data_IF_341685368710
#
_entry.id   IF_341685368710
#
_cell.length_a   1.000
_cell.length_b   1.000
_cell.length_c   1.000
_cell.angle_alpha   90.00
_cell.angle_beta   90.00
_cell.angle_gamma   90.00
#
_symmetry.space_group_name_H-M   'P 1'
#
loop_
_entity.id
_entity.type
_entity.pdbx_description
1 polymer ?
#
# COMPACT_ATOMS: atom_id res chain seq x y z
N UNK A 1 18.54 1.53 6.47
CA UNK A 1 17.49 1.80 5.06
C UNK A 1 17.62 0.31 4.73
N UNK A 2 15.65 0.22 4.89
CA UNK A 2 15.64 -1.22 4.14
C UNK A 2 14.61 -1.38 2.72
N UNK A 3 14.76 -2.07 2.07
CA UNK A 3 14.57 -2.12 0.85
C UNK A 3 12.72 -1.94 0.92
N UNK A 4 12.43 -1.20 -0.56
CA UNK A 4 10.80 -0.80 -0.39
C UNK A 4 9.93 -2.01 -0.28
N UNK A 5 9.28 -2.21 -0.18
CA UNK A 5 8.25 -3.31 -0.01
C UNK A 5 7.10 -2.93 -1.24
N UNK A 6 6.78 -2.07 -1.36
CA UNK A 6 5.89 -1.68 -2.67
C UNK A 6 6.07 0.01 -3.53
N UNK A 7 6.58 -0.25 -4.89
CA UNK A 7 6.14 0.58 -5.55
C UNK A 7 5.38 1.05 -6.52
N UNK A 8 4.63 2.13 -6.09
CA UNK A 8 3.38 2.45 -7.45
C UNK A 8 4.04 3.83 -8.01
N UNK A 9 3.42 4.05 -9.39
CA UNK A 9 3.46 5.25 -9.96
C UNK A 9 1.67 5.59 -9.99
N UNK A 10 2.06 6.59 -9.31
CA UNK A 10 0.41 7.29 -9.59
C UNK A 10 0.21 8.97 -10.47
N UNK A 11 -0.50 8.39 -11.60
CA UNK A 11 -0.76 9.81 -12.76
C UNK A 11 -1.63 10.37 -12.81
N UNK A 12 -1.76 11.57 -12.42
CA UNK A 12 -2.79 12.46 -12.38
C UNK A 12 -2.97 13.28 -13.52
N UNK A 13 -4.47 13.56 -14.14
CA UNK A 13 -4.70 13.58 -15.69
C UNK A 13 -5.84 15.10 -15.43
N UNK A 14 -5.49 16.37 -14.78
CA UNK A 14 -6.62 17.40 -14.44
C UNK A 14 -7.54 17.63 -15.41
N UNK A 15 -7.48 17.60 -16.95
CA UNK A 15 -7.65 17.81 -17.84
C UNK A 15 -9.32 17.10 -18.26
N UNK A 16 -8.66 15.44 -17.91
CA UNK A 16 -9.58 14.40 -18.02
C UNK A 16 -9.96 13.89 -16.95
N UNK A 17 -9.57 14.85 -15.21
CA UNK A 17 -10.02 14.14 -14.10
C UNK A 17 -9.63 12.95 -13.45
N UNK A 18 -8.91 12.10 -14.68
CA UNK A 18 -8.17 10.87 -13.88
C UNK A 18 -7.41 10.63 -13.48
N UNK A 19 -7.15 9.88 -12.54
CA UNK A 19 -6.22 8.89 -11.99
C UNK A 19 -5.70 7.84 -11.94
N UNK A 20 -4.57 7.41 -12.28
CA UNK A 20 -4.72 6.15 -12.77
C UNK A 20 -3.06 5.42 -11.91
N UNK A 21 -2.73 3.94 -11.24
CA UNK A 21 -2.18 3.91 -9.93
C UNK A 21 -1.67 2.16 -10.61
N UNK A 22 -0.66 2.75 -10.72
CA UNK A 22 0.25 1.23 -11.41
C UNK A 22 1.15 0.72 -10.61
N UNK A 23 1.18 -0.62 -10.19
CA UNK A 23 2.02 -1.41 -9.04
C UNK A 23 3.66 -1.36 -9.63
N UNK A 24 4.64 -1.11 -9.73
CA UNK A 24 5.87 -1.83 -9.71
C UNK A 24 6.24 -2.54 -9.48
N UNK A 25 6.32 -4.36 -9.97
CA UNK A 25 6.63 -5.22 -9.12
C UNK A 25 7.96 -5.17 -8.35
N UNK A 26 8.31 -5.39 -7.03
CA UNK A 26 9.74 -5.03 -6.61
C UNK A 26 10.84 -5.99 -7.04
N UNK A 27 10.68 -7.50 -7.65
CA UNK A 27 11.81 -8.17 -8.03
C UNK A 27 12.36 -7.68 -9.27
N UNK A 28 11.80 -6.64 -10.76
CA UNK A 28 12.14 -6.58 -11.25
C UNK A 28 13.32 -6.19 -11.70
N UNK A 29 14.04 -6.34 -12.26
CA UNK A 29 15.66 -6.34 -12.64
C UNK A 29 15.72 -5.18 -13.42
N UNK A 30 16.72 -4.39 -12.91
CA UNK A 30 17.19 -2.93 -13.61
C UNK A 30 18.34 -2.54 -13.44
N UNK A 31 19.27 -1.41 -14.62
CA UNK A 31 19.97 -0.94 -13.69
C UNK A 31 19.96 0.22 -12.93
N UNK A 32 20.36 0.61 -11.66
CA UNK A 32 20.49 1.59 -10.84
C UNK A 32 21.59 2.41 -11.05
N UNK A 33 21.10 3.95 -11.15
CA UNK A 33 21.81 4.73 -12.02
C UNK A 33 22.97 4.75 -10.40
N UNK A 34 24.34 4.90 -10.53
CA UNK A 34 25.60 5.37 -9.90
C UNK A 34 25.69 3.86 -8.77
N UNK A 35 25.71 2.64 -9.66
CA UNK A 35 25.48 1.52 -8.94
C UNK A 35 25.23 0.21 -9.88
N UNK A 36 26.01 0.87 -10.96
CA UNK A 36 25.87 -0.08 -12.41
C UNK A 36 26.82 -1.11 -12.54
N UNK A 37 27.67 -1.09 -11.74
CA UNK A 37 28.69 -2.80 -11.50
C UNK A 37 27.56 -3.53 -10.40
N UNK A 38 26.38 -3.60 -9.52
CA UNK A 38 25.72 -4.33 -9.24
C UNK A 38 24.55 -5.06 -10.17
N UNK A 39 24.57 -4.38 -11.78
CA UNK A 39 23.75 -4.79 -12.73
C UNK A 39 23.75 -6.30 -12.32
N UNK A 40 22.23 -7.25 -12.87
CA UNK A 40 21.12 -6.15 -12.58
C UNK A 40 20.67 -6.93 -11.27
N UNK A 41 19.99 -5.26 -10.58
CA UNK A 41 19.41 -5.42 -9.21
C UNK A 41 18.09 -5.29 -9.30
N UNK A 42 17.19 -5.63 -8.49
CA UNK A 42 16.15 -5.65 -8.28
C UNK A 42 15.97 -4.22 -7.87
N UNK A 43 14.62 -3.67 -8.29
CA UNK A 43 14.21 -2.51 -8.15
C UNK A 43 14.18 -1.77 -6.77
N UNK A 44 13.42 -2.52 -5.72
CA UNK A 44 13.29 -2.14 -4.88
C UNK A 44 14.66 -1.75 -3.93
N UNK A 45 15.72 -2.54 -4.67
CA UNK A 45 16.73 -2.08 -3.81
C UNK A 45 17.32 -1.22 -3.91
N UNK A 46 16.98 -0.15 -5.07
CA UNK A 46 17.40 1.54 -5.19
C UNK A 46 17.35 2.39 -3.98
N UNK A 47 16.74 2.06 -3.28
CA UNK A 47 16.49 2.64 -2.11
C UNK A 47 17.25 2.20 -1.53
N UNK A 48 17.61 1.21 -0.87
CA UNK A 48 18.57 0.30 0.03
C UNK A 48 20.45 1.16 -0.71
N UNK A 49 20.29 1.29 -1.52
CA UNK A 49 21.45 2.27 -1.88
C UNK A 49 21.84 3.21 -1.68
N UNK A 50 20.53 3.87 -2.65
CA UNK A 50 21.08 5.47 -2.81
C UNK A 50 19.20 6.21 -2.31
N UNK A 51 18.91 5.93 -1.34
CA UNK A 51 17.68 6.31 -0.66
C UNK A 51 16.57 6.98 -1.55
N UNK A 52 15.35 7.77 -1.86
CA UNK A 52 14.28 8.06 -2.91
C UNK A 52 15.16 8.36 -3.96
N UNK A 53 16.07 9.51 -3.41
CA UNK A 53 16.56 10.14 -5.14
C UNK A 53 17.09 9.01 -6.10
N UNK A 54 17.77 7.62 -5.40
CA UNK A 54 18.19 6.99 -6.40
C UNK A 54 17.31 6.03 -7.00
N UNK A 55 16.12 5.89 -6.00
CA UNK A 55 14.87 5.34 -6.73
C UNK A 55 14.11 5.86 -7.65
N UNK A 56 13.90 7.18 -7.22
CA UNK A 56 13.49 7.83 -8.43
C UNK A 56 13.88 7.89 -9.92
N UNK A 57 15.09 8.03 -9.79
CA UNK A 57 15.83 7.95 -10.80
C UNK A 57 15.75 6.77 -11.21
N UNK A 58 15.79 5.46 -11.17
CA UNK A 58 15.60 4.24 -11.12
C UNK A 58 14.63 4.26 -12.02
N UNK A 59 13.32 4.44 -11.42
CA UNK A 59 11.87 4.52 -12.15
C UNK A 59 11.81 5.68 -13.36
N UNK A 60 12.22 6.76 -13.01
CA UNK A 60 12.83 7.34 -14.50
C UNK A 60 13.50 7.01 -15.76
N UNK A 61 14.58 6.59 -14.99
CA UNK A 61 15.47 5.65 -16.26
C UNK A 61 14.42 4.75 -17.02
N UNK A 62 13.92 3.65 -15.84
CA UNK A 62 13.48 2.17 -16.38
C UNK A 62 11.88 2.39 -17.34
N UNK A 63 11.52 3.56 -17.40
CA UNK A 63 10.30 3.71 -17.56
C UNK A 63 10.56 4.82 -18.76
N UNK A 64 11.32 5.56 -18.83
CA UNK A 64 11.98 6.91 -19.90
C UNK A 64 10.56 7.78 -19.10
N UNK A 65 9.89 8.38 -18.12
CA UNK A 65 8.95 9.15 -17.66
C UNK A 65 9.85 10.07 -16.87
N UNK A 66 9.12 11.61 -16.52
CA UNK A 66 9.23 11.88 -15.47
C UNK A 66 8.72 12.21 -14.36
N UNK A 67 9.15 12.60 -13.40
CA UNK A 67 8.28 11.75 -12.37
C UNK A 67 8.11 13.42 -11.24
N UNK A 68 7.94 14.29 -11.42
CA UNK A 68 7.18 14.98 -10.53
C UNK A 68 7.03 15.40 -9.21
N UNK A 69 6.27 14.16 -7.98
CA UNK A 69 6.44 14.29 -6.99
C UNK A 69 6.76 13.24 -6.39
N UNK A 70 7.13 12.50 -5.22
CA UNK A 70 6.94 11.28 -4.49
C UNK A 70 6.49 11.47 -2.78
N UNK A 71 5.75 10.34 -2.65
CA UNK A 71 5.63 10.01 -1.23
C UNK A 71 6.20 8.82 -0.49
N UNK A 72 6.43 8.72 0.88
CA UNK A 72 7.44 7.28 0.95
C UNK A 72 6.65 7.59 2.29
N UNK A 73 5.53 6.18 2.16
CA UNK A 73 4.58 5.89 3.47
C UNK A 73 4.92 4.26 3.74
N UNK A 74 5.61 4.49 5.49
CA UNK A 74 5.66 3.47 6.01
C UNK A 74 3.91 2.93 6.28
N UNK A 75 4.08 1.13 7.14
CA UNK A 75 3.11 0.99 7.07
C UNK A 75 1.99 1.75 8.36
N UNK A 76 2.89 2.14 9.76
CA UNK A 76 1.83 3.46 10.43
C UNK A 76 1.54 4.45 9.86
N UNK A 77 1.97 5.07 9.39
CA UNK A 77 1.82 6.20 8.04
C UNK A 77 0.55 5.45 7.50
N UNK A 78 0.43 4.31 6.83
CA UNK A 78 -0.89 4.37 6.05
C UNK A 78 -2.21 3.80 7.18
N UNK A 79 -1.68 3.30 8.49
CA UNK A 79 -2.81 3.10 8.99
C UNK A 79 -3.50 4.76 9.82
N UNK A 80 -2.09 5.85 10.06
CA UNK A 80 -2.64 6.85 10.28
C UNK A 80 -3.82 7.48 9.01
N UNK A 81 -2.74 7.58 8.26
CA UNK A 81 -3.75 8.20 6.60
C UNK A 81 -5.14 7.58 6.41
N UNK A 82 -5.47 6.16 7.12
CA UNK A 82 -6.63 5.62 7.02
C UNK A 82 -7.91 6.08 7.81
N UNK A 83 -7.40 6.36 8.89
CA UNK A 83 -7.81 6.76 10.20
C UNK A 83 -8.53 8.05 9.97
N UNK A 84 -7.05 9.10 9.53
CA UNK A 84 -7.66 10.24 9.72
C UNK A 84 -8.66 10.88 8.04
N UNK A 85 -9.01 9.85 7.52
CA UNK A 85 -9.79 10.04 6.29
C UNK A 85 -11.34 9.39 6.91
N UNK A 86 -11.09 8.49 7.92
CA UNK A 86 -12.31 8.16 8.43
C UNK A 86 -12.70 6.43 7.72
N UNK A 87 -11.83 5.98 7.92
CA UNK A 87 -11.76 4.56 7.24
C UNK A 87 -12.07 4.41 5.87
N UNK A 88 -11.48 3.08 5.14
CA UNK A 88 -11.93 2.60 3.59
C UNK A 88 -12.68 1.65 3.39
N UNK A 89 -13.57 1.71 2.59
CA UNK A 89 -14.50 0.88 2.10
C UNK A 89 -13.81 -0.25 0.77
N UNK A 90 -13.33 -1.22 0.98
CA UNK A 90 -12.24 -1.62 -0.14
C UNK A 90 -12.87 -3.32 -0.17
N UNK A 91 -13.69 -4.14 -1.85
CA UNK A 91 -13.77 -4.89 -1.68
C UNK A 91 -12.87 -5.93 -2.02
N UNK A 92 -12.60 -7.19 -1.05
CA UNK A 92 -11.58 -7.88 -0.74
C UNK A 92 -11.76 -8.91 -2.44
N UNK A 93 -10.66 -8.69 -2.81
CA UNK A 93 -10.30 -9.73 -4.21
C UNK A 93 -10.28 -11.26 -3.92
N UNK A 94 -9.83 -11.52 -2.60
CA UNK A 94 -9.51 -12.74 -2.21
C UNK A 94 -10.51 -13.08 -0.61
N UNK A 95 -10.84 -14.22 -0.57
CA UNK A 95 -11.42 -14.80 1.17
C UNK A 95 -10.24 -15.43 1.25
N UNK A 96 -10.03 -14.43 2.59
CA UNK A 96 -8.67 -15.24 3.66
C UNK A 96 -8.60 -14.31 5.05
N UNK A 97 -8.23 -15.01 6.01
CA UNK A 97 -8.39 -14.96 7.26
C UNK A 97 -6.01 -14.76 7.50
N UNK A 98 -6.63 -13.18 8.57
CA UNK A 98 -4.89 -13.04 8.66
C UNK A 98 -5.16 -12.64 9.92
N UNK A 99 -3.75 -12.93 10.98
CA UNK A 99 -3.51 -12.69 12.25
C UNK A 99 -2.08 -12.11 12.09
N UNK A 100 -2.57 -10.55 12.06
CA UNK A 100 -1.39 -9.10 11.98
C UNK A 100 -0.08 -9.49 12.80
N UNK A 101 -0.43 -10.58 14.27
CA UNK A 101 0.55 -11.06 15.05
C UNK A 101 1.49 -11.79 14.89
N UNK A 102 0.69 -12.78 14.11
CA UNK A 102 1.50 -13.75 13.29
C UNK A 102 1.87 -14.12 11.83
N UNK A 103 1.23 -13.66 11.12
CA UNK A 103 1.03 -13.29 9.80
C UNK A 103 0.59 -14.29 9.33
N UNK A 104 -0.26 -15.45 9.42
CA UNK A 104 -1.26 -16.64 9.11
C UNK A 104 -2.35 -16.05 9.92
N UNK A 105 -2.83 -17.62 9.23
CA UNK A 105 -4.69 -17.23 9.89
C UNK A 105 -4.62 -18.11 11.64
N UNK A 106 -4.23 -17.81 12.69
CA UNK A 106 -4.23 -17.94 13.64
C UNK A 106 -4.97 -17.17 14.57
N UNK A 107 -5.54 -17.96 15.47
CA UNK A 107 -6.76 -17.51 16.46
C UNK A 107 -6.00 -16.07 17.22
N UNK A 108 -6.77 -15.19 17.86
CA UNK A 108 -6.52 -14.15 19.34
C UNK A 108 -6.61 -12.61 18.37
N UNK A 109 -6.05 -12.71 17.13
CA UNK A 109 -6.02 -11.17 16.23
C UNK A 109 -6.84 -11.16 14.80
N UNK A 110 -7.26 -12.49 14.57
CA UNK A 110 -8.11 -12.99 13.36
C UNK A 110 -9.14 -11.56 12.59
N UNK A 111 -8.68 -11.32 11.82
CA UNK A 111 -9.38 -10.43 10.57
C UNK A 111 -9.39 -11.87 9.38
N UNK A 112 -11.13 -11.37 9.43
CA UNK A 112 -11.56 -12.23 7.93
C UNK A 112 -12.45 -11.78 7.08
N UNK A 113 -11.52 -11.70 5.86
CA UNK A 113 -12.22 -11.05 4.59
C UNK A 113 -12.87 -11.97 3.56
N UNK A 114 -13.62 -11.23 2.91
CA UNK A 114 -14.45 -12.19 1.58
C UNK A 114 -14.16 -11.62 0.32
N UNK A 115 -14.24 -12.29 -0.42
CA UNK A 115 -14.55 -12.24 -2.21
C UNK A 115 -15.83 -11.30 -2.20
N UNK A 116 -15.08 -10.30 -2.76
CA UNK A 116 -16.04 -9.36 -3.55
C UNK A 116 -17.20 -8.42 -2.29
N UNK A 117 -17.06 -8.71 -1.60
CA UNK A 117 -17.35 -8.24 -0.15
C UNK A 117 -16.14 -6.97 0.57
N UNK A 118 -16.81 -5.71 0.96
CA UNK A 118 -16.42 -4.65 1.71
C UNK A 118 -16.59 -4.98 2.90
N UNK A 119 -17.53 -5.58 3.52
CA UNK A 119 -17.51 -6.40 4.98
C UNK A 119 -16.37 -7.35 5.27
N UNK A 120 -16.06 -7.53 6.78
CA UNK A 120 -15.37 -8.18 6.87
C UNK A 120 -15.15 -8.48 8.73
N UNK A 121 -14.60 -9.78 9.12
CA UNK A 121 -14.72 -10.00 10.85
C UNK A 121 -13.71 -9.65 11.67
N UNK A 122 -14.05 -9.59 12.86
CA UNK A 122 -12.32 -9.43 13.30
C UNK A 122 -12.99 -9.85 14.99
N UNK A 123 -12.12 -10.70 14.65
CA UNK A 123 -12.37 -11.92 16.37
C UNK A 123 -11.23 -11.66 17.05
N UNK A 124 -10.95 -11.32 18.21
CA UNK A 124 -10.39 -10.74 19.35
C UNK A 124 -9.77 -12.13 19.95
N UNK A 125 -8.98 -11.61 20.97
CA UNK A 125 -8.67 -12.88 21.96
C UNK A 125 -9.49 -13.06 22.97
N UNK A 126 -10.30 -12.77 23.26
CA UNK A 126 -11.55 -12.94 23.64
C UNK A 126 -12.48 -14.04 23.18
N UNK A 127 -12.02 -14.45 22.19
CA UNK A 127 -13.16 -14.58 21.11
C UNK A 127 -14.20 -14.88 20.71
N UNK A 128 -14.40 -13.30 20.71
CA UNK A 128 -15.46 -11.95 20.17
C UNK A 128 -15.52 -12.08 18.94
N UNK A 129 -16.20 -12.41 17.75
CA UNK A 129 -16.85 -11.30 16.55
C UNK A 129 -17.33 -10.16 16.88
N UNK A 130 -16.57 -9.29 15.42
CA UNK A 130 -17.57 -8.50 15.42
C UNK A 130 -17.62 -8.53 13.82
N UNK A 131 -18.45 -7.72 13.21
CA UNK A 131 -18.92 -7.47 11.80
C UNK A 131 -18.50 -5.86 11.69
N UNK A 132 -17.89 -5.54 10.14
CA UNK A 132 -17.49 -4.24 10.12
C UNK A 132 -17.78 -4.22 8.36
N UNK A 133 -18.14 -2.63 8.27
CA UNK A 133 -18.49 -2.70 6.73
C UNK A 133 -17.48 -1.46 6.13
N UNK A 134 -16.32 -1.13 7.09
CA UNK A 134 -15.58 -0.24 6.62
C UNK A 134 -14.43 -0.98 7.58
N UNK A 135 -13.09 -0.50 6.97
CA UNK A 135 -11.77 -0.60 7.34
C UNK A 135 -11.01 0.63 8.24
N UNK A 136 -11.25 0.21 9.18
CA UNK A 136 -9.93 1.73 10.23
C UNK A 136 -8.46 1.04 9.75
N UNK A 137 -7.45 1.73 10.18
CA UNK A 137 -6.45 1.83 9.83
C UNK A 137 -5.37 0.18 10.02
N UNK A 138 -6.04 -0.55 11.29
CA UNK A 138 -5.52 -1.56 11.46
C UNK A 138 -6.05 -2.66 10.35
N UNK A 139 -7.16 -2.86 10.12
CA UNK A 139 -7.72 -3.43 9.35
C UNK A 139 -7.85 -3.19 8.34
N UNK A 140 -7.10 -2.27 7.36
CA UNK A 140 -6.49 -1.99 6.30
C UNK A 140 -5.13 -1.93 6.34
N UNK A 141 -4.11 -2.59 7.26
CA UNK A 141 -2.86 -2.81 7.62
C UNK A 141 -2.81 -4.27 7.22
N UNK A 142 -3.63 -4.94 8.46
CA UNK A 142 -4.07 -6.46 7.82
C UNK A 142 -4.86 -7.21 6.33
N UNK A 143 -5.02 -5.98 5.97
CA UNK A 143 -5.59 -6.46 4.75
C UNK A 143 -4.61 -6.62 3.40
N UNK A 144 -3.87 -5.47 3.86
CA UNK A 144 -2.45 -5.34 3.02
C UNK A 144 -1.19 -5.91 3.24
N UNK A 145 -1.71 -6.92 4.19
CA UNK A 145 -0.04 -7.35 4.68
C UNK A 145 -0.34 -9.08 4.19
N UNK A 146 -1.14 -9.53 4.69
CA UNK A 146 -0.84 -10.90 4.06
C UNK A 146 -0.63 -11.32 2.98
N UNK A 147 0.36 -12.51 2.65
CA UNK A 147 0.80 -12.86 1.27
C UNK A 147 1.20 -14.53 1.28
N UNK A 148 0.96 -14.99 2.36
CA UNK A 148 1.76 -16.59 2.53
C UNK A 148 0.82 -17.17 2.06
N UNK A 149 -0.68 -17.37 2.37
CA UNK A 149 -1.76 -17.49 2.09
C UNK A 149 -2.46 -17.37 0.79
N UNK A 150 -1.80 -16.41 0.03
CA UNK A 150 -2.13 -15.54 -1.25
C UNK A 150 -1.57 -16.46 -2.51
N UNK A 151 -2.56 -17.42 -3.30
CA UNK A 151 -1.84 -18.03 -4.11
C UNK A 151 -1.16 -17.46 -5.30
N UNK A 152 -1.23 -15.99 -5.38
CA UNK A 152 -0.64 -15.12 -6.05
C UNK A 152 0.71 -14.83 -5.45
N UNK A 153 0.85 -14.86 -3.94
CA UNK A 153 1.53 -14.48 -3.12
C UNK A 153 2.43 -12.85 -3.14
N UNK A 154 3.68 -12.06 -3.80
CA UNK A 154 4.05 -10.72 -3.96
C UNK A 154 2.53 -10.18 -4.67
N UNK A 155 2.33 -10.93 -5.78
CA UNK A 155 1.32 -10.08 -6.70
C UNK A 155 -0.31 -9.85 -5.92
N UNK A 156 -1.07 -10.44 -5.33
CA UNK A 156 -1.76 -10.16 -4.37
C UNK A 156 -1.57 -9.48 -3.59
N UNK A 157 -0.58 -9.36 -2.33
CA UNK A 157 -0.45 -8.41 -1.63
C UNK A 157 -0.61 -7.11 -2.11
N UNK A 158 0.32 -6.74 -3.24
CA UNK A 158 0.68 -5.24 -4.22
C UNK A 158 -1.04 -5.05 -4.51
N UNK A 159 -1.80 -5.74 -4.96
CA UNK A 159 -3.39 -5.71 -5.77
C UNK A 159 -3.99 -5.11 -4.57
N UNK A 160 -3.82 -5.85 -3.33
CA UNK A 160 -4.55 -4.89 -1.95
C UNK A 160 -4.27 -3.66 -1.62
N UNK A 161 -2.79 -3.36 -1.71
CA UNK A 161 -2.35 -2.11 -1.25
C UNK A 161 -3.00 -1.14 -2.23
N UNK A 162 -2.71 -1.91 -3.39
CA UNK A 162 -3.06 -0.79 -4.33
C UNK A 162 -4.32 -0.06 -4.37
N UNK A 163 -5.03 -1.25 -4.17
CA UNK A 163 -6.84 -1.02 -3.74
C UNK A 163 -7.20 -0.15 -2.56
N UNK A 164 -6.61 -0.35 -1.19
CA UNK A 164 -6.50 1.28 0.06
C UNK A 164 -5.94 2.05 -0.95
N UNK A 165 -5.17 2.50 -1.86
CA UNK A 165 -4.30 3.34 -2.06
C UNK A 165 -5.14 4.47 -2.25
N UNK A 166 -6.02 3.46 -3.73
CA UNK A 166 -6.95 4.36 -4.63
C UNK A 166 -8.29 4.48 -4.00
N UNK A 167 -9.12 4.00 -3.20
CA UNK A 167 -9.72 4.01 -2.12
C UNK A 167 -9.42 5.53 -1.37
N UNK A 168 -8.39 5.83 -0.91
CA UNK A 168 -7.84 6.61 0.11
C UNK A 168 -7.32 8.06 -0.93
N UNK A 169 -6.98 7.70 -2.10
CA UNK A 169 -7.28 9.36 -3.30
C UNK A 169 -8.77 9.31 -3.75
N UNK A 170 -9.60 8.83 -3.61
CA UNK A 170 -11.15 8.61 -4.09
C UNK A 170 -11.32 9.34 -2.92
N UNK A 171 -11.20 9.19 -1.97
CA UNK A 171 -11.87 10.15 -0.62
C UNK A 171 -11.46 11.26 -0.63
N UNK A 172 -10.02 11.35 -0.47
CA UNK A 172 -9.35 12.52 -0.85
C UNK A 172 -9.59 13.59 -1.41
N UNK A 173 -10.02 12.97 -3.18
CA UNK A 173 -10.55 13.84 -4.06
C UNK A 173 -12.01 14.63 -3.61
N UNK A 174 -12.90 13.33 -3.24
CA UNK A 174 -13.89 14.27 -2.60
C UNK A 174 -14.10 14.62 -1.72
N UNK A 175 -12.85 15.05 -0.62
CA UNK A 175 -12.60 16.22 0.51
C UNK A 175 -11.83 16.42 0.72
N UNK A 176 -11.26 17.57 -0.43
CA UNK A 176 -10.25 18.26 -0.82
C UNK A 176 -9.80 18.52 0.69
N UNK A 177 -10.41 19.48 1.76
CA UNK A 177 -10.29 20.45 2.85
C UNK A 177 -9.95 19.32 3.80
N UNK A 178 -9.98 17.93 3.67
CA UNK A 178 -9.19 17.07 4.71
C UNK A 178 -7.80 16.97 4.41
N UNK A 179 -7.34 16.63 2.93
CA UNK A 179 -6.19 16.89 2.43
C UNK A 179 -5.48 17.77 3.58
N UNK A 180 -5.98 19.27 3.70
CA UNK A 180 -5.21 20.34 4.02
C UNK A 180 -4.88 20.05 5.38
N UNK A 181 -5.90 19.69 6.34
CA UNK A 181 -5.21 19.12 7.70
C UNK A 181 -3.76 18.90 7.96
N UNK A 182 -3.13 19.38 9.24
CA UNK A 182 -1.42 19.13 9.47
C UNK A 182 -1.37 17.49 9.61
N UNK A 183 -2.60 17.05 10.23
CA UNK A 183 -2.24 15.54 10.16
C UNK A 183 -2.22 14.47 9.20
N UNK A 184 -2.56 15.01 8.07
CA UNK A 184 -2.59 14.17 6.97
C UNK A 184 -1.36 14.50 6.05
N UNK A 185 -0.80 15.69 6.49
CA UNK A 185 0.79 16.15 5.38
C UNK A 185 1.61 15.48 6.43
N UNK A 186 1.54 15.16 7.41
CA UNK A 186 2.76 14.87 8.39
C UNK A 186 2.43 13.37 8.76
N UNK A 187 1.62 12.68 8.26
CA UNK A 187 1.29 11.57 7.86
C UNK A 187 1.87 11.06 6.30
N UNK A 188 2.02 11.79 5.34
CA UNK A 188 2.91 11.74 4.16
C UNK A 188 4.05 11.87 4.66
N UNK A 189 4.94 12.67 5.46
CA UNK A 189 5.97 12.92 5.65
C UNK A 189 6.97 12.31 6.38
N UNK A 190 6.46 11.21 7.18
CA UNK A 190 7.21 10.40 8.13
C UNK A 190 7.08 9.35 7.76
#
# INVERSE_FOLDING_TARGET
KGRTDSLMIMTINPQKEETTIMSIPRDTLVAVPGYEDTFPQKINAAYELGSAKTAIKTVQDWLNIPIDYYALVNMGGLEQVVDEIGGVKVKSPLTFDYNPDTAHATPGNLYSFVKDSSTFTHTGEDGKTKTYTKMDGKAALAFSRMRYDDPRGDYGRQQRQRLVLETVVDKAKANPTKLLTDGFMTSLSK
#
